data_IF_495509771081
#
_entry.id   IF_495509771081
#
_cell.length_a   1.000
_cell.length_b   1.000
_cell.length_c   1.000
_cell.angle_alpha   90.00
_cell.angle_beta   90.00
_cell.angle_gamma   90.00
#
_symmetry.space_group_name_H-M   'P 1'
#
loop_
_entity.id
_entity.type
_entity.pdbx_description
1 polymer ?
#
# COMPACT_ATOMS: atom_id res chain seq x y z
N UNK A 1 21.19 -45.26 -34.40
CA UNK A 1 19.54 -45.42 -33.52
C UNK A 1 19.77 -44.00 -32.65
N UNK A 2 20.66 -42.78 -32.99
CA UNK A 2 21.34 -42.06 -31.94
C UNK A 2 20.99 -40.41 -31.69
N UNK A 3 20.18 -39.90 -32.56
CA UNK A 3 19.63 -38.65 -32.77
C UNK A 3 18.26 -38.53 -32.12
N UNK A 4 17.36 -39.13 -31.87
CA UNK A 4 16.05 -38.91 -30.97
C UNK A 4 16.39 -38.48 -29.35
N UNK A 5 17.73 -38.86 -28.19
CA UNK A 5 17.19 -37.92 -27.40
C UNK A 5 18.14 -36.83 -27.44
N UNK A 6 18.98 -36.47 -28.45
CA UNK A 6 19.45 -35.24 -28.60
C UNK A 6 17.95 -33.90 -29.00
N UNK A 7 17.06 -34.66 -30.06
CA UNK A 7 16.63 -33.67 -30.48
C UNK A 7 15.26 -33.55 -29.44
N UNK A 8 14.87 -34.24 -28.73
CA UNK A 8 13.99 -34.34 -27.29
C UNK A 8 14.61 -33.78 -26.15
N UNK A 9 15.90 -33.61 -26.01
CA UNK A 9 16.63 -32.75 -25.03
C UNK A 9 17.00 -31.36 -25.67
N UNK A 10 16.73 -31.06 -26.89
CA UNK A 10 16.62 -29.49 -27.53
C UNK A 10 15.59 -29.16 -27.40
N UNK A 11 14.14 -29.92 -27.82
CA UNK A 11 12.92 -29.16 -27.34
C UNK A 11 12.41 -29.24 -25.98
N UNK A 12 12.94 -29.87 -25.66
CA UNK A 12 13.15 -29.28 -23.60
C UNK A 12 13.10 -28.43 -23.28
N UNK A 13 14.58 -27.92 -23.92
CA UNK A 13 15.57 -26.75 -23.56
C UNK A 13 14.35 -25.65 -23.90
N UNK A 14 14.62 -26.02 -25.53
CA UNK A 14 13.56 -24.77 -26.17
C UNK A 14 12.12 -24.26 -25.28
N UNK A 15 11.68 -25.27 -24.46
CA UNK A 15 10.20 -25.10 -24.18
C UNK A 15 10.31 -24.69 -22.60
N UNK A 16 11.79 -24.74 -22.05
CA UNK A 16 11.93 -24.01 -20.61
C UNK A 16 12.03 -22.31 -21.01
N UNK A 17 12.66 -22.21 -22.38
CA UNK A 17 13.13 -20.71 -22.82
C UNK A 17 11.83 -20.04 -22.85
N UNK A 18 11.00 -20.48 -23.33
CA UNK A 18 9.64 -19.45 -23.18
C UNK A 18 9.90 -18.06 -22.54
N UNK A 19 9.66 -17.03 -23.28
CA UNK A 19 10.00 -15.76 -22.97
C UNK A 19 9.41 -15.00 -22.34
N UNK A 20 8.32 -15.63 -21.54
CA UNK A 20 7.61 -15.30 -20.31
C UNK A 20 8.14 -15.67 -18.86
N UNK A 21 8.86 -17.11 -19.00
CA UNK A 21 9.38 -16.99 -17.87
C UNK A 21 10.46 -16.58 -17.49
N UNK A 22 11.22 -16.32 -18.46
CA UNK A 22 12.76 -15.41 -18.30
C UNK A 22 12.25 -13.88 -18.06
N UNK A 23 10.63 -13.41 -18.76
CA UNK A 23 10.55 -12.37 -18.26
C UNK A 23 10.32 -11.85 -17.05
N UNK A 24 9.65 -13.06 -16.43
CA UNK A 24 9.11 -12.51 -14.98
C UNK A 24 10.42 -12.91 -14.13
N UNK A 25 11.19 -14.18 -14.33
CA UNK A 25 12.27 -13.92 -13.62
C UNK A 25 13.07 -12.70 -13.13
N UNK A 26 13.35 -12.69 -14.50
CA UNK A 26 13.79 -10.74 -14.61
C UNK A 26 13.31 -9.54 -13.98
N UNK A 27 12.06 -9.60 -14.15
CA UNK A 27 11.13 -8.69 -13.58
C UNK A 27 11.02 -8.49 -11.65
N UNK A 28 11.25 -9.86 -11.15
CA UNK A 28 11.45 -10.41 -10.32
C UNK A 28 12.39 -9.84 -9.07
N UNK A 29 13.60 -10.53 -9.81
CA UNK A 29 15.16 -9.92 -9.52
C UNK A 29 15.01 -8.52 -9.65
N UNK A 30 14.34 -7.57 -10.19
CA UNK A 30 14.57 -6.12 -10.08
C UNK A 30 13.64 -5.80 -9.05
N UNK A 31 12.54 -6.25 -8.92
CA UNK A 31 11.00 -5.95 -8.11
C UNK A 31 11.92 -5.50 -7.15
N UNK A 32 12.32 -6.80 -6.37
CA UNK A 32 13.16 -7.32 -4.87
C UNK A 32 13.94 -6.12 -4.82
N UNK A 33 15.07 -5.46 -6.09
CA UNK A 33 15.71 -4.63 -5.94
C UNK A 33 15.63 -3.23 -5.61
N UNK A 34 14.54 -2.95 -7.01
CA UNK A 34 13.71 -1.47 -6.61
C UNK A 34 13.04 -1.36 -5.28
N UNK A 35 12.46 -2.72 -4.02
CA UNK A 35 11.41 -2.73 -3.46
C UNK A 35 12.90 -1.99 -2.26
N UNK A 36 13.72 -2.64 -2.07
CA UNK A 36 15.05 -1.91 -1.01
C UNK A 36 15.37 -0.67 -1.36
N UNK A 37 15.69 -0.46 -2.89
CA UNK A 37 16.25 0.93 -3.17
C UNK A 37 15.27 2.13 -2.87
N UNK A 38 14.11 1.67 -2.57
CA UNK A 38 12.92 2.87 -2.67
C UNK A 38 12.89 3.32 -1.46
N UNK A 39 13.77 2.45 -0.21
CA UNK A 39 13.77 3.42 1.33
C UNK A 39 15.15 4.74 1.39
N UNK A 40 16.04 4.78 -0.09
CA UNK A 40 16.54 6.02 -0.21
C UNK A 40 16.09 6.74 -0.56
N UNK A 41 14.91 7.13 -0.88
CA UNK A 41 13.98 8.27 -1.09
C UNK A 41 13.50 9.21 0.01
N UNK A 42 13.44 8.03 1.07
CA UNK A 42 13.47 8.60 2.69
C UNK A 42 14.33 9.93 3.00
N UNK A 43 15.57 9.59 2.44
CA UNK A 43 16.69 10.41 2.95
C UNK A 43 16.87 11.75 2.25
N UNK A 44 16.32 12.07 1.24
CA UNK A 44 16.38 13.07 0.09
C UNK A 44 15.99 14.58 1.36
N UNK A 45 16.84 15.22 1.19
CA UNK A 45 16.57 16.41 1.77
C UNK A 45 15.77 17.30 1.34
N UNK A 46 16.09 17.89 -0.36
CA UNK A 46 15.85 18.71 -1.05
C UNK A 46 13.67 18.32 -1.39
N UNK A 47 13.08 19.19 -0.74
CA UNK A 47 11.78 18.89 -0.95
C UNK A 47 11.22 19.03 -2.42
N UNK A 48 11.99 19.53 -3.60
CA UNK A 48 11.17 19.89 -5.19
C UNK A 48 11.96 19.02 -5.55
N UNK A 49 12.94 18.37 -5.40
CA UNK A 49 13.93 17.26 -6.21
C UNK A 49 12.83 15.66 -5.47
N UNK A 50 12.45 15.76 -4.29
CA UNK A 50 11.46 14.17 -3.84
C UNK A 50 10.40 15.23 -4.87
N UNK A 51 9.49 15.65 -4.74
CA UNK A 51 8.31 16.05 -5.21
C UNK A 51 8.72 15.75 -6.82
N UNK A 52 9.25 16.23 -7.60
CA UNK A 52 9.67 15.80 -8.89
C UNK A 52 10.30 14.40 -9.19
N UNK A 53 10.30 13.69 -8.22
CA UNK A 53 11.26 12.44 -8.62
C UNK A 53 9.74 11.47 -8.45
N UNK A 54 9.42 11.55 -7.02
CA UNK A 54 8.26 10.27 -6.86
C UNK A 54 7.28 9.75 -8.03
N UNK A 55 6.87 10.91 -8.80
CA UNK A 55 5.96 10.53 -9.51
C UNK A 55 6.42 9.81 -10.85
N UNK A 56 7.08 10.23 -11.49
CA UNK A 56 7.93 9.38 -12.49
C UNK A 56 8.54 7.87 -12.05
N UNK A 57 9.19 7.98 -11.00
CA UNK A 57 9.40 6.28 -10.46
C UNK A 57 8.62 5.76 -9.93
N UNK A 58 7.40 6.14 -9.53
CA UNK A 58 6.23 5.25 -9.40
C UNK A 58 5.75 4.80 -10.96
N UNK A 59 6.08 5.61 -11.47
CA UNK A 59 5.27 4.94 -13.23
C UNK A 59 6.03 3.87 -13.46
N UNK A 60 7.35 3.56 -13.35
CA UNK A 60 8.37 2.68 -13.51
C UNK A 60 7.86 1.46 -12.90
N UNK A 61 7.84 1.42 -11.65
CA UNK A 61 7.25 0.64 -11.15
C UNK A 61 6.00 0.28 -11.54
N UNK A 62 5.04 0.94 -11.97
CA UNK A 62 4.05 0.46 -12.66
C UNK A 62 4.22 -0.54 -13.60
N UNK A 63 4.67 0.02 -14.71
CA UNK A 63 5.60 -0.63 -15.37
C UNK A 63 5.85 -2.17 -16.04
N UNK A 64 6.81 -2.25 -14.64
CA UNK A 64 7.31 -3.58 -14.33
C UNK A 64 6.36 -4.64 -13.62
N UNK A 65 5.16 -4.01 -12.84
CA UNK A 65 3.90 -4.40 -12.52
C UNK A 65 3.15 -5.04 -13.42
N UNK A 66 2.99 -4.04 -14.71
CA UNK A 66 2.19 -4.72 -15.93
C UNK A 66 2.43 -5.87 -16.55
N UNK A 67 3.96 -6.22 -16.40
CA UNK A 67 5.01 -7.53 -17.05
C UNK A 67 4.41 -8.57 -15.63
N UNK A 68 4.55 -8.32 -14.29
CA UNK A 68 4.28 -9.06 -13.28
C UNK A 68 3.07 -8.87 -12.46
N UNK A 69 2.49 -8.89 -12.31
CA UNK A 69 1.06 -8.38 -12.02
C UNK A 69 0.94 -9.18 -10.35
N UNK A 70 1.63 -10.63 -10.60
CA UNK A 70 1.79 -11.19 -8.97
C UNK A 70 2.42 -11.22 -8.47
N UNK A 71 3.84 -10.07 -8.03
CA UNK A 71 4.67 -9.91 -7.74
C UNK A 71 4.44 -8.71 -6.71
N UNK A 72 4.30 -8.95 -5.24
CA UNK A 72 3.88 -8.86 -4.30
C UNK A 72 5.52 -7.75 -3.97
N UNK A 73 6.54 -7.43 -3.97
CA UNK A 73 7.13 -6.46 -3.84
C UNK A 73 6.99 -5.30 -4.55
N UNK A 74 6.90 -5.91 -6.07
CA UNK A 74 5.94 -4.43 -6.88
C UNK A 74 4.65 -3.95 -6.60
N UNK A 75 3.73 -4.67 -5.96
CA UNK A 75 2.19 -4.37 -5.09
C UNK A 75 2.70 -3.47 -3.98
N UNK A 76 3.27 -4.23 -3.25
CA UNK A 76 3.93 -3.29 -2.05
C UNK A 76 4.44 -2.14 -2.31
N UNK A 77 5.68 -1.92 -2.74
CA UNK A 77 6.34 -0.65 -3.38
C UNK A 77 4.76 0.23 -3.68
N UNK A 78 4.16 0.18 -4.86
CA UNK A 78 3.05 0.72 -5.51
C UNK A 78 1.79 1.34 -4.62
N UNK A 79 2.21 0.60 -3.32
CA UNK A 79 1.11 0.73 -2.49
C UNK A 79 1.79 1.58 -1.07
N UNK A 80 2.88 1.56 -1.14
CA UNK A 80 3.80 1.90 0.47
C UNK A 80 3.83 3.63 -0.59
N UNK A 81 4.03 3.38 -2.00
CA UNK A 81 4.50 4.83 -2.62
C UNK A 81 3.80 5.31 -2.63
N UNK A 82 2.51 5.00 -3.23
CA UNK A 82 0.90 6.02 -3.41
C UNK A 82 0.55 6.50 -2.51
N UNK A 83 0.51 5.85 -1.31
CA UNK A 83 0.29 6.35 -0.05
C UNK A 83 0.80 7.73 0.00
N UNK A 84 2.53 7.45 0.10
CA UNK A 84 3.15 8.33 0.89
C UNK A 84 3.20 9.22 -0.26
N UNK A 85 3.28 9.12 -1.51
CA UNK A 85 2.57 10.50 -2.83
C UNK A 85 1.44 11.23 -2.48
N UNK A 86 0.45 10.55 -1.88
CA UNK A 86 -0.96 11.50 -1.83
C UNK A 86 -0.52 12.12 -0.23
N UNK A 87 0.23 11.38 0.70
CA UNK A 87 0.52 12.20 2.01
C UNK A 87 1.33 13.11 1.73
N UNK A 88 3.00 12.70 2.11
CA UNK A 88 3.16 13.99 1.73
C UNK A 88 3.35 14.74 1.09
N UNK A 89 3.30 14.27 -0.23
CA UNK A 89 3.32 15.86 -1.20
C UNK A 89 1.60 16.26 -1.23
N UNK A 90 0.94 15.36 -1.76
CA UNK A 90 -0.75 16.42 -2.26
C UNK A 90 -1.71 16.66 -1.19
N UNK A 91 -1.59 16.02 -0.09
CA UNK A 91 -2.15 16.69 0.68
C UNK A 91 -1.31 18.30 1.63
N UNK A 92 0.10 17.91 1.47
CA UNK A 92 0.64 19.09 2.00
C UNK A 92 0.78 20.04 1.27
N UNK A 93 0.34 19.97 -0.01
CA UNK A 93 0.40 21.32 -1.25
C UNK A 93 -1.49 21.61 -1.13
N UNK A 94 -2.45 20.21 -0.64
CA UNK A 94 -3.84 20.60 -0.39
C UNK A 94 -4.13 21.16 0.94
N UNK A 95 -3.30 21.11 2.02
CA UNK A 95 -3.11 22.06 2.69
C UNK A 95 -2.68 23.71 2.74
N UNK A 96 -1.36 23.55 2.03
CA UNK A 96 -0.79 24.86 1.49
C UNK A 96 -2.07 26.16 0.96
N UNK A 97 -2.50 25.38 -0.03
CA UNK A 97 -4.05 25.92 -0.96
C UNK A 97 -5.22 26.27 -0.15
N UNK A 98 -5.54 25.29 1.18
CA UNK A 98 -6.48 25.78 2.04
C UNK A 98 -6.15 27.12 3.01
N UNK A 99 -4.94 27.22 3.51
CA UNK A 99 -4.20 28.28 4.46
C UNK A 99 -4.42 29.74 3.15
N UNK A 100 -4.31 29.17 1.97
CA UNK A 100 -4.48 30.32 1.24
C UNK A 100 -5.31 30.87 0.43
N UNK A 101 -6.92 30.14 1.17
CA UNK A 101 -8.04 30.76 1.12
C UNK A 101 -8.63 30.36 -0.31
N UNK A 102 -7.76 29.54 -0.65
CA UNK A 102 -8.06 28.89 -2.59
C UNK A 102 -9.41 28.10 -2.02
N UNK A 103 -10.27 28.52 -3.01
CA UNK A 103 -11.32 27.91 -3.81
C UNK A 103 -11.85 26.51 -4.06
N UNK A 104 -11.05 26.24 -4.49
CA UNK A 104 -10.62 24.52 -5.43
C UNK A 104 -8.89 24.23 -4.92
N UNK A 105 -8.65 23.20 -4.55
CA UNK A 105 -6.98 23.03 -4.74
C UNK A 105 -7.29 21.57 -5.33
N UNK A 106 -6.36 21.90 -6.46
CA UNK A 106 -6.17 20.77 -7.25
C UNK A 106 -5.80 19.40 -6.31
N UNK A 107 -4.88 19.85 -5.82
CA UNK A 107 -3.66 18.59 -4.89
C UNK A 107 -4.64 18.25 -4.08
N UNK A 108 -5.77 18.67 -3.40
CA UNK A 108 -6.76 17.94 -2.56
C UNK A 108 -7.18 16.67 -3.30
N UNK A 109 -7.98 17.11 -5.14
CA UNK A 109 -8.33 15.96 -5.76
C UNK A 109 -7.18 15.05 -6.33
N UNK A 110 -5.75 15.14 -6.39
CA UNK A 110 -4.53 14.80 -6.51
C UNK A 110 -4.24 13.42 -4.63
N UNK A 111 -4.39 14.07 -4.45
CA UNK A 111 -4.24 13.53 -3.02
C UNK A 111 -5.26 12.34 -2.76
N UNK A 112 -6.73 12.43 -3.01
CA UNK A 112 -7.95 11.36 -3.08
C UNK A 112 -7.75 10.40 -4.24
N UNK A 113 -6.99 11.33 -5.69
CA UNK A 113 -6.79 9.80 -6.76
C UNK A 113 -5.70 9.21 -6.36
N UNK A 114 -4.76 9.72 -5.75
CA UNK A 114 -3.47 8.49 -5.53
C UNK A 114 -3.64 7.39 -4.07
N UNK A 115 -4.24 8.27 -2.94
CA UNK A 115 -5.34 7.39 -2.42
C UNK A 115 -6.02 6.09 -2.60
N UNK A 116 -6.54 6.33 -3.92
CA UNK A 116 -7.77 5.53 -4.45
C UNK A 116 -6.75 4.41 -5.50
N UNK A 117 -5.77 4.95 -5.90
CA UNK A 117 -4.61 4.79 -6.77
C UNK A 117 -3.95 3.10 -5.82
N UNK A 118 -3.44 3.88 -4.60
CA UNK A 118 -2.37 2.89 -3.55
C UNK A 118 -4.04 1.71 -2.97
N UNK A 119 -5.11 2.11 -2.45
CA UNK A 119 -6.15 1.38 -2.34
C UNK A 119 -6.15 0.19 -3.21
N UNK A 120 -6.21 0.32 -4.66
CA UNK A 120 -6.60 -0.29 -5.70
C UNK A 120 -5.49 -1.72 -5.68
N UNK A 121 -4.49 -1.27 -5.58
CA UNK A 121 -2.80 -2.22 -5.76
C UNK A 121 -2.60 -2.95 -4.63
N UNK A 122 -3.44 -1.97 -3.35
CA UNK A 122 -3.38 -3.17 -2.07
C UNK A 122 -4.20 -4.20 -1.65
N UNK A 123 -5.58 -3.58 -2.76
CA UNK A 123 -6.75 -4.64 -2.67
C UNK A 123 -6.04 -5.98 -3.83
N UNK A 124 -5.42 -5.76 -5.07
CA UNK A 124 -4.70 -6.75 -5.80
C UNK A 124 -3.74 -7.84 -4.95
N UNK A 125 -2.97 -7.39 -4.07
CA UNK A 125 -2.29 -7.68 -3.34
C UNK A 125 -2.50 -8.47 -1.92
N UNK A 126 -3.82 -8.02 -1.57
CA UNK A 126 -4.81 -8.72 -0.64
C UNK A 126 -5.22 -9.89 -1.46
N UNK A 127 -6.23 -9.91 -2.42
CA UNK A 127 -6.04 -10.80 -3.41
C UNK A 127 -5.71 -12.29 -4.10
N UNK A 128 -4.33 -11.62 -3.57
CA UNK A 128 -2.87 -12.66 -3.66
C UNK A 128 -2.64 -13.39 -2.70
N UNK A 129 -2.81 -12.82 -1.36
CA UNK A 129 -2.26 -13.08 -0.47
C UNK A 129 -3.77 -14.41 0.07
N UNK A 130 -5.23 -14.19 -0.76
CA UNK A 130 -6.06 -14.94 -0.89
C UNK A 130 -6.99 -14.30 0.16
N UNK A 131 -7.09 -13.30 0.26
CA UNK A 131 -8.12 -12.08 1.13
C UNK A 131 -8.70 -11.65 0.05
N UNK A 132 -10.28 -11.40 0.21
CA UNK A 132 -11.21 -10.82 -0.86
C UNK A 132 -11.44 -9.23 0.30
N UNK A 133 -12.19 -8.43 -0.67
CA UNK A 133 -12.54 -7.04 -0.11
C UNK A 133 -14.00 -7.77 0.76
N UNK A 134 -14.65 -8.45 -0.01
CA UNK A 134 -16.25 -9.05 0.83
C UNK A 134 -15.67 -9.77 2.59
N UNK A 135 -14.31 -10.35 2.79
CA UNK A 135 -13.71 -11.04 3.92
C UNK A 135 -13.21 -9.64 4.20
N UNK A 136 -12.84 -9.15 3.93
CA UNK A 136 -12.28 -7.80 4.88
C UNK A 136 -13.36 -7.30 5.31
N UNK A 137 -14.66 -6.74 4.59
CA UNK A 137 -15.86 -5.78 5.06
C UNK A 137 -16.32 -6.46 6.14
N UNK A 138 -16.45 -8.22 6.25
CA UNK A 138 -17.42 -8.72 6.72
C UNK A 138 -16.50 -9.08 8.15
N UNK A 139 -15.31 -9.34 8.35
CA UNK A 139 -13.71 -9.51 9.60
C UNK A 139 -14.36 -8.70 10.76
N UNK A 140 -15.00 -7.23 10.39
CA UNK A 140 -14.76 -6.75 12.26
C UNK A 140 -16.19 -7.17 12.90
N UNK A 141 -16.81 -7.91 11.99
CA UNK A 141 -18.19 -9.05 12.71
C UNK A 141 -18.36 -10.40 13.28
N UNK A 142 -16.48 -10.87 12.76
CA UNK A 142 -16.29 -12.38 12.73
C UNK A 142 -15.68 -12.41 13.43
N UNK A 143 -15.66 -13.91 14.40
CA UNK A 143 -14.22 -14.10 15.02
C UNK A 143 -13.30 -14.03 14.74
N UNK A 144 -12.57 -12.92 16.06
CA UNK A 144 -11.28 -12.63 15.95
C UNK A 144 -11.15 -11.13 15.61
N UNK A 145 -12.24 -10.67 14.61
CA UNK A 145 -12.01 -9.50 13.95
C UNK A 145 -11.06 -9.57 12.60
N UNK A 146 -10.88 -8.18 12.28
CA UNK A 146 -9.76 -8.07 11.54
C UNK A 146 -8.40 -8.35 11.43
N UNK A 147 -7.84 -8.42 12.81
CA UNK A 147 -7.00 -8.98 13.97
C UNK A 147 -6.54 -10.41 13.11
N UNK A 148 -7.63 -11.37 13.53
CA UNK A 148 -7.71 -12.47 13.31
C UNK A 148 -7.66 -12.58 11.65
N UNK A 149 -8.46 -12.72 11.04
CA UNK A 149 -8.30 -12.39 9.55
C UNK A 149 -6.46 -12.68 9.07
N UNK A 150 -6.12 -11.13 9.09
CA UNK A 150 -4.99 -10.99 8.63
C UNK A 150 -3.78 -12.59 9.45
N UNK A 151 -4.00 -12.12 10.65
CA UNK A 151 -2.92 -13.69 11.37
C UNK A 151 -3.31 -14.84 10.75
N UNK A 152 -4.33 -15.02 10.40
CA UNK A 152 -4.45 -16.23 9.96
C UNK A 152 -4.04 -16.69 8.40
N UNK A 153 -3.97 -15.63 7.57
CA UNK A 153 -3.69 -15.39 5.83
C UNK A 153 -2.28 -15.01 6.17
N UNK A 154 -1.91 -13.85 6.27
CA UNK A 154 -0.66 -13.34 6.14
C UNK A 154 0.14 -13.46 6.97
N UNK A 155 1.65 -13.80 6.27
CA UNK A 155 2.67 -13.65 7.05
C UNK A 155 3.34 -12.59 7.89
N UNK A 156 3.85 -12.92 9.03
CA UNK A 156 4.29 -11.70 9.82
C UNK A 156 5.65 -11.55 9.49
N UNK A 157 5.96 -10.65 8.18
CA UNK A 157 7.36 -10.26 8.36
C UNK A 157 7.16 -8.42 7.55
N UNK A 158 8.31 -8.13 7.48
CA UNK A 158 8.60 -6.70 6.93
C UNK A 158 7.82 -6.12 6.43
N UNK A 159 7.03 -6.81 4.91
CA UNK A 159 7.13 -6.44 3.66
C UNK A 159 5.28 -6.40 3.72
N UNK A 160 4.81 -7.59 4.43
CA UNK A 160 3.68 -7.75 4.70
C UNK A 160 3.15 -6.64 5.67
N UNK A 161 3.51 -6.19 6.79
CA UNK A 161 3.69 -5.57 7.82
C UNK A 161 3.57 -4.01 6.94
N UNK A 162 4.33 -3.77 6.35
CA UNK A 162 4.33 -2.51 5.36
C UNK A 162 2.80 -2.20 4.21
N UNK A 163 2.69 -3.24 3.33
CA UNK A 163 1.21 -3.40 2.83
C UNK A 163 0.50 -3.21 3.43
N UNK A 164 0.22 -3.72 4.72
CA UNK A 164 -1.12 -3.77 5.60
C UNK A 164 -1.03 -2.05 6.15
N UNK A 165 0.19 -1.66 6.58
CA UNK A 165 0.19 -0.59 6.96
C UNK A 165 -0.28 0.85 6.09
N UNK A 166 0.70 0.53 4.92
CA UNK A 166 0.11 1.51 4.02
C UNK A 166 -1.06 1.76 3.59
N UNK A 167 -1.59 0.25 3.33
CA UNK A 167 -3.28 0.77 2.44
C UNK A 167 -3.88 0.88 3.29
N UNK A 168 -4.15 0.41 5.19
CA UNK A 168 -4.94 1.00 6.19
C UNK A 168 -4.77 2.30 6.36
N UNK A 169 -3.03 3.08 6.07
CA UNK A 169 -3.29 4.53 6.07
C UNK A 169 -3.63 5.17 4.91
N UNK A 170 -3.77 4.55 3.76
CA UNK A 170 -3.96 4.85 2.20
C UNK A 170 -6.02 4.80 2.39
N UNK A 171 -6.54 4.00 3.30
CA UNK A 171 -8.22 4.34 3.18
C UNK A 171 -8.36 5.45 4.29
N UNK A 172 -7.52 5.18 5.37
CA UNK A 172 -7.35 6.16 6.39
C UNK A 172 -7.45 8.17 6.53
N UNK A 173 -6.48 8.34 5.16
CA UNK A 173 -6.32 9.42 4.48
C UNK A 173 -7.21 9.80 3.35
N UNK A 174 -8.25 8.27 2.70
CA UNK A 174 -8.96 8.84 1.72
C UNK A 174 -10.25 8.89 2.74
N UNK A 175 -10.69 8.46 3.93
CA UNK A 175 -12.05 8.76 4.48
C UNK A 175 -11.68 9.95 5.38
N UNK A 176 -10.50 10.81 5.74
CA UNK A 176 -9.81 12.34 6.33
C UNK A 176 -10.51 12.91 5.36
N UNK A 177 -10.04 12.82 4.07
CA UNK A 177 -10.11 13.71 3.23
C UNK A 177 -11.77 13.78 2.80
N UNK A 178 -12.78 13.04 2.86
CA UNK A 178 -13.70 12.54 2.56
C UNK A 178 -14.95 12.05 3.73
N UNK A 179 -14.63 12.74 4.99
CA UNK A 179 -15.51 12.98 5.94
C UNK A 179 -17.09 12.50 6.02
N UNK A 180 -17.65 13.92 4.52
CA UNK A 180 -19.40 13.61 4.17
C UNK A 180 -19.73 12.25 3.55
N UNK A 181 -18.78 11.41 3.30
CA UNK A 181 -18.90 10.31 2.52
C UNK A 181 -19.60 9.14 4.17
N UNK A 182 -20.55 8.98 4.54
CA UNK A 182 -20.57 7.81 5.53
C UNK A 182 -20.31 6.77 4.97
N UNK A 183 -20.31 6.28 3.78
CA UNK A 183 -19.92 5.08 3.04
C UNK A 183 -18.34 4.84 3.63
N UNK A 184 -17.77 5.60 3.28
CA UNK A 184 -16.34 5.38 3.55
C UNK A 184 -15.98 5.62 4.94
N UNK A 185 -16.82 6.43 5.79
CA UNK A 185 -16.35 6.19 7.49
C UNK A 185 -17.12 5.25 7.59
N UNK A 186 -17.80 4.53 7.80
CA UNK A 186 -18.44 3.22 7.81
C UNK A 186 -17.13 1.94 7.75
N UNK A 187 -16.25 1.94 7.13
CA UNK A 187 -14.72 1.43 6.88
C UNK A 187 -13.66 1.69 7.74
N UNK A 188 -13.97 2.54 8.45
CA UNK A 188 -12.92 3.27 9.47
C UNK A 188 -12.83 1.59 10.60
N UNK A 189 -13.80 1.14 11.05
CA UNK A 189 -13.39 0.12 12.03
C UNK A 189 -12.36 -1.21 11.18
N UNK A 190 -12.27 -1.39 9.65
CA UNK A 190 -11.34 -2.14 9.21
C UNK A 190 -10.05 -1.23 9.07
N UNK A 191 -9.41 -0.09 9.24
CA UNK A 191 -8.58 0.69 9.53
C UNK A 191 -7.74 0.23 10.52
N UNK A 192 -8.83 0.52 11.46
CA UNK A 192 -8.40 0.27 13.07
C UNK A 192 -7.79 -1.04 12.88
N UNK A 193 -8.52 -1.89 12.84
CA UNK A 193 -8.14 -3.39 12.87
C UNK A 193 -6.89 -3.59 11.98
N UNK A 194 -6.56 -3.32 11.37
CA UNK A 194 -5.24 -3.48 10.00
C UNK A 194 -3.89 -3.11 11.08
N UNK A 195 -4.65 -1.16 11.51
CA UNK A 195 -3.41 -1.04 12.35
C UNK A 195 -3.09 -1.24 13.89
N UNK A 196 -4.19 -2.56 14.33
CA UNK A 196 -4.37 -3.08 16.18
C UNK A 196 -3.19 -4.40 15.44
N UNK A 197 -3.23 -4.77 14.19
CA UNK A 197 -2.47 -6.27 13.72
C UNK A 197 -1.40 -6.01 13.85
N UNK A 198 -1.08 -4.72 12.75
CA UNK A 198 0.31 -4.63 12.30
C UNK A 198 1.25 -3.66 13.77
N UNK A 199 0.56 -3.13 14.50
CA UNK A 199 0.77 -2.58 15.94
C UNK A 199 1.64 -3.39 16.75
N UNK A 200 0.53 -4.74 16.68
CA UNK A 200 1.23 -5.64 17.61
C UNK A 200 2.64 -6.09 17.05
N UNK A 201 2.48 -6.16 15.95
CA UNK A 201 3.70 -7.19 15.53
C UNK A 201 4.37 -6.62 15.43
N UNK A 202 4.66 -5.03 14.77
CA UNK A 202 5.71 -4.60 14.40
C UNK A 202 5.45 -3.19 15.30
N UNK A 203 5.67 -2.78 16.60
CA UNK A 203 5.15 -1.34 17.18
C UNK A 203 6.06 -0.39 16.83
N UNK A 204 7.26 -0.59 16.20
CA UNK A 204 7.95 0.41 15.80
C UNK A 204 8.29 0.94 14.35
N UNK A 205 7.19 0.35 13.21
CA UNK A 205 7.12 0.13 11.97
C UNK A 205 6.82 1.37 11.86
N UNK A 206 7.63 2.03 10.61
CA UNK A 206 7.69 3.38 10.19
C UNK A 206 8.11 4.56 10.71
N UNK A 207 8.97 4.34 11.56
CA UNK A 207 9.50 5.03 12.77
C UNK A 207 8.30 6.18 13.47
N UNK A 208 7.61 4.98 14.18
CA UNK A 208 6.54 5.17 14.65
C UNK A 208 5.03 5.40 14.34
N UNK A 209 5.00 5.19 13.32
CA UNK A 209 3.46 5.57 12.38
C UNK A 209 2.22 4.76 12.94
N UNK A 210 2.38 3.88 13.63
CA UNK A 210 1.45 3.16 15.29
C UNK A 210 1.07 4.38 16.25
N UNK A 211 1.84 5.64 16.87
CA UNK A 211 1.59 5.86 17.59
C UNK A 211 1.47 7.71 16.81
N UNK A 212 1.00 7.81 16.00
CA UNK A 212 0.93 8.48 15.54
C UNK A 212 -0.47 8.62 14.77
N UNK A 213 -0.87 7.06 14.30
CA UNK A 213 -1.74 6.60 13.78
C UNK A 213 -3.14 6.63 15.08
N UNK A 214 -2.69 6.34 16.15
CA UNK A 214 -3.06 6.20 17.34
C UNK A 214 -3.18 7.51 18.03
N UNK A 215 -2.75 8.38 17.80
CA UNK A 215 -2.90 10.26 18.05
C UNK A 215 -3.56 10.48 17.19
N UNK A 216 -4.26 10.49 15.76
CA UNK A 216 -4.84 10.87 15.03
C UNK A 216 -6.22 10.58 15.20
N UNK A 217 -6.26 9.00 15.39
CA UNK A 217 -7.42 8.19 14.98
C UNK A 217 -8.13 8.73 16.50
N UNK A 218 -7.54 8.52 17.84
CA UNK A 218 -8.30 9.09 19.19
C UNK A 218 -8.62 10.84 18.88
N UNK A 219 -7.77 11.03 18.68
CA UNK A 219 -7.70 13.13 18.93
C UNK A 219 -9.21 13.28 17.67
N UNK A 220 -9.06 12.38 16.70
CA UNK A 220 -9.79 12.86 15.05
C UNK A 220 -11.20 12.48 15.31
N UNK A 221 -11.56 11.71 16.24
CA UNK A 221 -13.33 10.93 15.89
C UNK A 221 -13.58 11.89 17.67
N UNK A 222 -15.03 11.80 17.18
CA UNK A 222 -16.15 12.88 17.77
C UNK A 222 -16.27 12.12 19.28
N UNK A 223 -16.55 12.31 20.33
CA UNK A 223 -16.03 11.54 21.86
C UNK A 223 -17.59 10.57 21.70
N UNK A 224 -19.07 10.94 20.55
CA UNK A 224 -20.13 10.52 21.08
C UNK A 224 -19.86 9.11 19.77
N UNK A 225 -18.62 8.85 18.74
CA UNK A 225 -18.61 8.16 18.28
C UNK A 225 -17.35 7.27 18.70
N UNK A 226 -16.40 7.43 19.79
CA UNK A 226 -15.73 6.66 20.55
C UNK A 226 -14.49 7.26 20.17
N UNK A 227 -14.47 8.44 20.02
CA UNK A 227 -12.98 9.25 20.24
C UNK A 227 -12.90 10.01 21.42
N UNK A 228 -11.38 9.70 21.97
CA UNK A 228 -10.88 10.29 23.21
C UNK A 228 -9.56 11.31 22.89
N UNK A 229 -9.71 12.63 23.17
CA UNK A 229 -8.89 13.84 22.60
C UNK A 229 -7.91 13.59 23.75
N UNK A 230 -8.15 13.87 25.26
CA UNK A 230 -6.99 13.33 26.07
C UNK A 230 -6.15 12.21 25.87
N UNK A 231 -6.29 10.78 25.56
CA UNK A 231 -5.68 9.98 24.96
C UNK A 231 -4.64 10.13 23.53
N UNK A 232 -5.17 11.04 22.80
CA UNK A 232 -4.36 11.01 21.56
C UNK A 232 -3.48 12.00 22.06
#
# INVERSE_FOLDING_TARGET
MTFAPFVLALTLILSLTSCGGIQKMAVGTTAGLLFDAAYEMETEPDWDHLKESVGPNLKVVEGLYSLSPEDDDLLVALVKGYTAYAFAIHETEALADQYSDKSKSISLSKAQHFYSRAIEYGLEYFVEQGITWDQLVKSPREEGGVEGLLSKKLSSDKRTHEAVAFFAQAMGGLINLKKDDMTLVAQLGIVKGMFDWVCKEDPNINHGACQLFYAAYEAGRPRMLGGDPEKG
#
